data_IF_182971641413
#
_entry.id   IF_182971641413
#
_cell.length_a   1.000
_cell.length_b   1.000
_cell.length_c   1.000
_cell.angle_alpha   90.00
_cell.angle_beta   90.00
_cell.angle_gamma   90.00
#
_symmetry.space_group_name_H-M   'P 1'
#
loop_
_entity.id
_entity.type
_entity.pdbx_description
1 polymer ?
#
# COMPACT_ATOMS: atom_id res chain seq x y z
N UNK A 1 6.91 -8.34 0.47
CA UNK A 1 5.45 -7.67 0.31
C UNK A 1 6.34 -7.11 -1.07
N UNK A 2 4.56 -6.97 -2.24
CA UNK A 2 4.71 -5.98 -3.48
C UNK A 2 3.78 -5.87 -3.76
N UNK A 3 3.87 -3.88 -4.53
CA UNK A 3 2.80 -3.15 -4.53
C UNK A 3 2.75 -2.62 -6.10
N UNK A 4 1.01 -3.51 -6.48
CA UNK A 4 1.63 -3.08 -7.98
C UNK A 4 0.22 -1.68 -7.78
N UNK A 5 0.94 -0.71 -8.62
CA UNK A 5 -0.13 0.65 -8.00
C UNK A 5 -1.16 0.37 -9.91
N UNK A 6 -2.24 0.76 -9.37
CA UNK A 6 -2.95 1.71 -10.19
C UNK A 6 -3.74 2.72 -10.22
N UNK A 7 -4.06 3.71 -11.12
CA UNK A 7 -4.63 4.84 -10.30
C UNK A 7 -4.76 6.16 -11.41
N UNK A 8 -5.25 7.11 -11.16
CA UNK A 8 -4.87 8.06 -11.50
C UNK A 8 -4.49 9.34 -10.76
N UNK A 9 -4.98 11.03 -11.19
CA UNK A 9 -4.11 11.51 -10.08
C UNK A 9 -5.09 11.97 -9.17
N UNK A 10 -6.14 11.50 -9.05
CA UNK A 10 -7.57 11.78 -8.03
C UNK A 10 -7.38 10.04 -7.01
N UNK A 11 -7.21 8.92 -7.20
CA UNK A 11 -6.63 7.62 -6.82
C UNK A 11 -6.15 7.06 -7.19
N UNK A 12 -5.46 6.58 -6.08
CA UNK A 12 -5.04 4.91 -5.94
C UNK A 12 -4.97 3.20 -5.52
N UNK A 13 -5.54 2.58 -6.31
CA UNK A 13 -5.41 1.47 -6.36
C UNK A 13 -4.11 0.13 -5.99
N UNK A 14 -4.52 -0.17 -5.08
CA UNK A 14 -3.02 -0.89 -4.56
C UNK A 14 -3.45 -2.66 -4.38
N UNK A 15 -2.66 -3.42 -5.64
CA UNK A 15 -2.81 -4.58 -5.34
C UNK A 15 -1.36 -5.00 -4.74
N UNK A 16 -1.83 -5.87 -3.44
CA UNK A 16 -0.59 -6.01 -2.65
C UNK A 16 -0.35 -7.57 -2.79
N UNK A 17 0.67 -8.40 -2.73
CA UNK A 17 1.34 -9.24 -3.45
C UNK A 17 2.49 -10.07 -2.29
N UNK A 18 2.72 -11.37 -2.21
CA UNK A 18 3.78 -11.80 -2.08
C UNK A 18 3.48 -11.31 -0.17
N UNK A 19 2.60 -11.12 0.72
CA UNK A 19 2.38 -10.77 1.92
C UNK A 19 2.80 -12.39 2.97
N UNK A 20 3.78 -11.87 3.72
CA UNK A 20 4.74 -13.00 4.46
C UNK A 20 3.64 -13.70 5.62
N UNK A 21 3.97 -14.02 6.45
CA UNK A 21 3.09 -14.71 7.65
C UNK A 21 2.01 -15.45 7.15
N UNK A 22 0.85 -15.37 8.00
CA UNK A 22 -0.32 -15.79 7.48
C UNK A 22 -0.81 -15.18 6.29
N UNK A 23 -0.39 -14.61 5.60
CA UNK A 23 -0.82 -14.48 4.25
C UNK A 23 -2.02 -13.54 3.71
N UNK A 24 -2.54 -12.55 4.85
CA UNK A 24 -3.55 -12.36 5.02
C UNK A 24 -3.34 -10.80 5.51
N UNK A 25 -4.71 -10.07 5.05
CA UNK A 25 -4.77 -8.67 5.52
C UNK A 25 -6.02 -8.35 5.62
N UNK A 26 -6.16 -7.33 7.32
CA UNK A 26 -7.59 -7.04 7.41
C UNK A 26 -7.71 -5.44 7.52
N UNK A 27 -6.34 -4.50 7.30
CA UNK A 27 -6.59 -3.46 6.86
C UNK A 27 -4.98 -2.70 6.29
N UNK A 28 -5.19 -1.47 5.56
CA UNK A 28 -4.31 -0.82 4.88
C UNK A 28 -4.51 0.34 5.07
N UNK A 29 -3.52 1.66 4.89
CA UNK A 29 -2.92 2.63 4.92
C UNK A 29 -2.30 2.88 4.07
N UNK A 30 -2.03 4.37 3.82
CA UNK A 30 -1.35 4.89 2.72
C UNK A 30 -0.65 5.82 3.19
N UNK A 31 0.36 6.24 2.85
CA UNK A 31 1.03 7.83 3.22
C UNK A 31 1.39 8.40 1.97
N UNK A 32 1.61 9.32 1.75
CA UNK A 32 2.73 10.52 1.37
C UNK A 32 4.11 10.81 1.68
N UNK A 33 4.93 11.43 0.90
CA UNK A 33 5.44 11.98 1.88
C UNK A 33 5.28 13.71 2.58
N UNK A 34 3.96 14.03 2.16
CA UNK A 34 3.44 15.25 2.23
C UNK A 34 2.15 14.98 3.22
N UNK A 35 1.84 13.89 3.27
CA UNK A 35 0.31 13.76 3.77
C UNK A 35 0.43 12.92 5.09
N UNK A 36 -0.55 13.24 6.23
CA UNK A 36 -0.98 11.76 7.08
C UNK A 36 -0.68 10.31 6.42
N UNK A 37 -1.33 9.39 7.48
CA UNK A 37 -1.98 8.12 7.07
C UNK A 37 -3.42 8.22 6.68
N UNK A 38 -3.86 7.95 5.21
CA UNK A 38 -4.84 8.00 4.85
C UNK A 38 -5.12 6.33 5.04
N UNK A 39 -6.18 6.16 5.42
CA UNK A 39 -6.97 4.92 5.71
C UNK A 39 -7.16 4.41 4.16
N UNK A 40 -6.85 3.17 3.60
CA UNK A 40 -7.52 2.36 1.68
C UNK A 40 -8.56 2.03 2.29
N UNK A 41 -9.19 2.14 1.37
CA UNK A 41 -10.93 1.09 1.06
C UNK A 41 -10.32 -0.36 0.61
N UNK A 42 -11.08 -1.55 1.57
CA UNK A 42 -11.02 -2.93 0.45
C UNK A 42 -11.88 -2.72 -0.65
N UNK A 43 -11.74 -3.54 -1.82
CA UNK A 43 -11.84 -2.77 -2.65
C UNK A 43 -12.23 -4.50 -3.33
N UNK A 44 -11.73 -5.50 -3.86
CA UNK A 44 -11.57 -6.72 -4.39
C UNK A 44 -10.64 -7.73 -3.71
N UNK A 45 -10.42 -9.04 -3.72
CA UNK A 45 -9.37 -9.74 -3.23
C UNK A 45 -8.48 -9.19 -2.64
N UNK A 46 -7.35 -8.83 -2.75
CA UNK A 46 -6.17 -8.20 -2.25
C UNK A 46 -5.68 -6.83 -2.41
N UNK A 47 -6.90 -6.39 -3.21
CA UNK A 47 -6.88 -5.01 -3.32
C UNK A 47 -7.85 -3.68 -2.50
N UNK A 48 -6.80 -2.83 -2.31
CA UNK A 48 -7.33 -1.86 -1.75
C UNK A 48 -6.90 -0.09 -2.37
N UNK A 49 -7.78 0.80 -2.01
CA UNK A 49 -8.19 2.08 -2.86
C UNK A 49 -8.00 3.14 -1.94
N UNK A 50 -7.47 4.25 -2.36
CA UNK A 50 -7.76 5.44 -1.99
C UNK A 50 -7.77 6.58 -2.65
N UNK A 51 -8.59 7.43 -2.53
CA UNK A 51 -9.19 8.86 -2.84
C UNK A 51 -8.52 9.46 -2.38
N UNK A 52 -7.18 10.30 -3.33
CA UNK A 52 -6.32 11.08 -2.40
C UNK A 52 -5.40 11.18 -3.59
N UNK A 53 -5.36 12.75 -4.07
CA UNK A 53 -4.05 12.90 -4.97
C UNK A 53 -2.48 12.71 -4.59
N UNK A 54 -2.05 11.20 -4.68
CA UNK A 54 -0.52 11.02 -4.25
C UNK A 54 0.65 11.20 -5.17
N UNK A 55 0.03 11.73 -6.49
CA UNK A 55 1.26 11.94 -7.16
C UNK A 55 2.53 12.85 -7.04
N UNK A 56 3.40 12.71 -7.56
CA UNK A 56 4.68 13.25 -6.78
C UNK A 56 4.92 13.56 -5.57
N UNK A 57 4.66 11.99 -4.72
CA UNK A 57 4.85 12.08 -3.16
C UNK A 57 5.63 10.67 -3.18
N UNK A 58 6.33 10.28 -1.99
CA UNK A 58 7.09 8.97 -2.09
C UNK A 58 5.62 8.49 -1.54
N UNK A 59 5.55 7.01 -1.69
CA UNK A 59 4.64 6.50 -0.63
C UNK A 59 5.04 5.31 0.22
N UNK A 60 4.73 5.11 1.20
CA UNK A 60 4.48 4.35 2.48
C UNK A 60 3.42 3.85 2.46
N UNK A 61 3.39 2.96 2.95
CA UNK A 61 2.07 1.84 3.42
C UNK A 61 2.31 1.12 5.18
N UNK A 62 0.78 1.20 5.52
CA UNK A 62 0.85 0.38 6.66
C UNK A 62 -0.04 -0.40 6.54
N UNK A 63 0.29 -1.71 7.08
CA UNK A 63 -0.35 -3.06 6.59
C UNK A 63 -0.50 -3.76 7.95
N UNK A 64 -1.93 -4.43 8.51
CA UNK A 64 -2.24 -5.28 9.33
C UNK A 64 -2.67 -6.29 9.25
N UNK A 65 -2.35 -7.86 9.47
CA UNK A 65 -2.55 -8.95 9.58
C UNK A 65 -4.05 -9.23 10.49
N UNK A 66 -5.43 -9.80 9.61
CA UNK A 66 -6.24 -10.48 10.28
C UNK A 66 -5.86 -11.27 11.60
N UNK A 67 -5.49 -12.34 10.94
CA UNK A 67 -4.98 -13.35 12.00
C UNK A 67 -3.93 -13.08 13.03
N UNK A 68 -2.73 -12.64 12.76
CA UNK A 68 -1.93 -12.12 14.05
C UNK A 68 -1.92 -10.99 14.45
N UNK A 69 -2.88 -10.06 14.27
CA UNK A 69 -2.70 -8.80 14.09
C UNK A 69 -1.80 -7.96 14.34
N UNK A 70 -0.42 -8.15 14.01
CA UNK A 70 0.43 -7.55 12.98
C UNK A 70 0.81 -6.23 12.95
N UNK A 71 1.24 -5.50 12.99
CA UNK A 71 1.21 -4.33 11.80
C UNK A 71 2.71 -4.21 11.25
N UNK A 72 2.72 -4.03 10.26
CA UNK A 72 3.86 -3.92 9.10
C UNK A 72 4.21 -2.15 8.62
N UNK A 73 4.82 -1.88 8.77
CA UNK A 73 4.87 -0.33 8.20
C UNK A 73 6.14 -0.62 7.01
N UNK A 74 5.57 -0.31 6.03
CA UNK A 74 6.34 -0.30 4.33
C UNK A 74 6.58 0.80 4.34
N UNK A 75 7.67 1.69 4.47
CA UNK A 75 8.42 3.09 4.67
C UNK A 75 8.99 3.36 2.94
N UNK A 76 8.89 4.22 2.25
CA UNK A 76 9.19 4.70 1.05
C UNK A 76 9.24 3.48 0.02
N UNK A 77 8.14 2.97 -0.03
CA UNK A 77 7.83 1.58 -1.11
C UNK A 77 8.09 2.17 -2.79
N UNK A 78 7.61 3.34 -2.89
CA UNK A 78 7.75 3.82 -4.04
C UNK A 78 8.31 5.43 -4.26
N UNK A 79 9.15 5.75 -5.14
CA UNK A 79 9.69 7.40 -5.29
C UNK A 79 8.71 8.23 -5.42
N UNK A 80 8.37 9.21 -5.32
CA UNK A 80 7.77 10.66 -6.01
C UNK A 80 7.85 10.44 -7.09
N UNK A 81 8.25 9.78 -7.78
CA UNK A 81 8.33 9.68 -9.80
C UNK A 81 7.51 8.03 -10.07
N UNK A 82 6.90 8.09 -9.10
CA UNK A 82 5.77 6.27 -9.08
C UNK A 82 5.24 6.59 -10.12
N UNK A 83 4.50 5.41 -10.91
CA UNK A 83 3.94 5.15 -12.32
C UNK A 83 2.59 4.42 -11.89
N UNK A 84 1.70 4.88 -11.95
CA UNK A 84 0.08 3.78 -12.44
C UNK A 84 0.93 2.26 -13.50
N UNK A 85 0.56 1.04 -13.39
CA UNK A 85 0.92 -0.16 -13.92
C UNK A 85 2.04 -0.14 -13.21
N UNK A 86 2.84 0.24 -12.50
CA UNK A 86 4.28 -0.47 -12.53
C UNK A 86 4.25 -1.23 -10.68
N UNK A 87 5.08 -2.15 -10.48
CA UNK A 87 5.25 -2.95 -9.37
C UNK A 87 6.68 -2.59 -8.34
N UNK A 88 5.91 -1.83 -7.39
CA UNK A 88 6.92 -1.67 -6.53
C UNK A 88 6.96 -2.90 -5.06
N UNK A 89 8.43 -2.85 -4.32
CA UNK A 89 9.01 -4.14 -3.69
C UNK A 89 9.26 -3.27 -2.45
N UNK A 90 8.59 -3.85 -1.09
CA UNK A 90 9.18 -3.52 0.08
C UNK A 90 9.79 -4.32 0.41
N UNK A 91 10.68 -3.63 1.34
CA UNK A 91 12.33 -4.45 2.36
C UNK A 91 11.44 -5.25 3.57
N UNK A 92 10.24 -4.39 3.74
CA UNK A 92 9.30 -4.77 5.20
C UNK A 92 8.92 -6.41 4.89
N UNK A 93 8.20 -6.95 5.85
CA UNK A 93 7.02 -7.91 5.52
C UNK A 93 6.77 -8.53 6.79
N UNK A 94 5.63 -9.25 6.87
CA UNK A 94 4.95 -9.69 8.32
C UNK A 94 6.37 -11.07 8.00
N UNK A 95 6.60 -11.83 9.14
CA UNK A 95 7.14 -12.76 9.80
C UNK A 95 6.21 -14.06 9.76
#
# INVERSE_FOLDING_TARGET
MRFQFQGNAYWLLIFVMNVGGAGDIKSMAVKGSRTNWISMSHNWGASYQAFSSLYGQSLSFRVTSYTTGETVYAWNVAPSNWNAGMTYKSSANFR
#
